data_IF_045386785682
#
_entry.id   IF_045386785682
#
_cell.length_a   1.000
_cell.length_b   1.000
_cell.length_c   1.000
_cell.angle_alpha   90.00
_cell.angle_beta   90.00
_cell.angle_gamma   90.00
#
_symmetry.space_group_name_H-M   'P 1'
#
loop_
_entity.id
_entity.type
_entity.pdbx_description
1 polymer ?
#
# COMPACT_ATOMS: atom_id res chain seq x y z
N UNK A 1 14.06 -11.94 11.58
CA UNK A 1 12.64 -12.02 11.49
C UNK A 1 12.07 -10.90 11.97
N UNK A 2 12.55 -10.27 12.92
CA UNK A 2 11.87 -9.30 13.66
C UNK A 2 11.62 -7.88 12.66
N UNK A 3 12.66 -7.58 11.83
CA UNK A 3 12.86 -6.62 10.69
C UNK A 3 11.92 -6.64 9.98
N UNK A 4 11.26 -8.06 9.54
CA UNK A 4 10.26 -8.61 8.63
C UNK A 4 8.61 -7.99 8.95
N UNK A 5 8.89 -9.02 10.24
CA UNK A 5 7.56 -8.69 11.18
C UNK A 5 7.02 -7.17 11.00
N UNK A 6 7.95 -6.28 11.61
CA UNK A 6 8.12 -4.50 11.70
C UNK A 6 7.99 -4.25 10.17
N UNK A 7 8.13 -4.63 9.55
CA UNK A 7 8.01 -4.06 7.92
C UNK A 7 5.99 -4.38 7.37
N UNK A 8 6.11 -5.78 7.68
CA UNK A 8 4.54 -6.08 7.62
C UNK A 8 3.87 -5.53 8.57
N UNK A 9 4.08 -5.28 9.57
CA UNK A 9 3.59 -4.53 10.71
C UNK A 9 3.01 -3.13 10.21
N UNK A 10 3.99 -2.10 9.75
CA UNK A 10 3.54 -1.14 9.50
C UNK A 10 2.84 -0.71 8.18
N UNK A 11 3.07 -2.07 7.17
CA UNK A 11 2.32 -1.95 6.02
C UNK A 11 1.10 -2.49 6.06
N UNK A 12 0.13 -3.90 6.90
CA UNK A 12 -0.77 -3.19 7.84
C UNK A 12 -1.37 -2.25 8.37
N UNK A 13 -0.70 -1.35 9.14
CA UNK A 13 -1.42 -0.02 10.14
C UNK A 13 -1.51 1.09 8.77
N UNK A 14 -0.46 1.21 7.60
CA UNK A 14 -0.79 2.38 6.80
C UNK A 14 -1.79 1.96 5.80
N UNK A 15 -2.03 0.64 5.80
CA UNK A 15 -3.16 0.12 4.74
C UNK A 15 -4.29 0.71 6.09
N UNK A 16 -4.39 0.01 6.95
CA UNK A 16 -5.47 -0.18 7.95
C UNK A 16 -5.97 1.33 8.37
N UNK A 17 -5.25 2.02 8.22
CA UNK A 17 -5.39 3.69 8.82
C UNK A 17 -6.18 4.49 7.62
N UNK A 18 -5.43 4.29 6.42
CA UNK A 18 -6.04 4.91 5.44
C UNK A 18 -6.74 4.66 4.80
N UNK A 19 -7.19 3.06 4.67
CA UNK A 19 -8.75 2.74 4.00
C UNK A 19 -9.22 2.61 4.97
N UNK A 20 -9.43 2.37 6.39
CA UNK A 20 -10.40 2.53 7.34
C UNK A 20 -10.97 4.24 7.26
N UNK A 21 -9.97 4.89 7.33
CA UNK A 21 -10.24 6.78 7.40
C UNK A 21 -10.97 6.85 6.02
N UNK A 22 -10.63 6.48 4.81
CA UNK A 22 -11.54 6.58 3.26
C UNK A 22 -12.87 6.16 3.63
N UNK A 23 -12.90 5.02 4.18
CA UNK A 23 -13.91 4.54 4.07
C UNK A 23 -14.97 4.96 5.12
N UNK A 24 -14.98 5.44 6.38
CA UNK A 24 -15.70 6.64 7.12
C UNK A 24 -15.74 7.63 6.24
N UNK A 25 -15.07 8.35 5.53
CA UNK A 25 -15.11 9.46 4.73
C UNK A 25 -16.49 8.99 3.83
N UNK A 26 -16.33 7.98 2.99
CA UNK A 26 -17.18 6.98 2.12
C UNK A 26 -18.71 7.28 2.43
N UNK A 27 -18.36 6.63 3.68
CA UNK A 27 -19.40 6.14 4.75
C UNK A 27 -20.54 7.65 5.08
N UNK A 28 -19.56 8.77 5.42
CA UNK A 28 -20.23 9.97 5.77
C UNK A 28 -20.75 10.70 4.78
N UNK A 29 -20.39 10.64 3.13
CA UNK A 29 -20.48 11.19 2.01
C UNK A 29 -22.16 11.02 1.49
N UNK A 30 -21.87 9.06 1.91
CA UNK A 30 -23.26 8.61 1.30
C UNK A 30 -24.36 9.19 2.08
N UNK A 31 -23.93 8.90 3.60
CA UNK A 31 -24.91 9.80 4.50
C UNK A 31 -25.77 11.67 4.01
N UNK A 32 -24.80 12.02 3.42
CA UNK A 32 -24.84 13.12 3.09
C UNK A 32 -25.73 13.46 1.75
N UNK A 33 -25.58 12.23 1.03
CA UNK A 33 -26.14 12.00 -0.30
C UNK A 33 -25.24 12.32 -1.47
N UNK A 34 -23.65 12.14 -1.11
CA UNK A 34 -22.63 12.35 -2.07
C UNK A 34 -22.30 10.82 -2.08
N UNK A 35 -21.44 10.93 -3.45
CA UNK A 35 -21.17 9.22 -3.97
C UNK A 35 -19.57 10.14 -4.20
N UNK A 36 -18.54 9.64 -3.56
CA UNK A 36 -17.16 9.66 -3.75
C UNK A 36 -16.34 8.40 -4.17
N UNK A 37 -15.36 8.40 -5.07
CA UNK A 37 -14.99 7.10 -5.33
C UNK A 37 -14.00 6.29 -3.73
N UNK A 38 -13.79 5.16 -4.21
CA UNK A 38 -13.23 4.19 -3.63
C UNK A 38 -11.28 4.77 -3.56
N UNK A 39 -11.36 5.09 -2.39
CA UNK A 39 -9.50 5.14 -2.31
C UNK A 39 -8.32 4.33 -2.43
N UNK A 40 -9.15 2.81 -1.95
CA UNK A 40 -8.43 1.51 -2.14
C UNK A 40 -9.22 0.49 -2.55
N UNK A 41 -8.26 -0.26 -3.32
CA UNK A 41 -8.99 -1.80 -3.71
C UNK A 41 -7.64 -3.13 -3.73
N UNK A 42 -7.34 -3.36 -2.61
CA UNK A 42 -6.72 -4.50 -2.96
C UNK A 42 -5.74 -4.42 -3.01
N UNK A 43 -4.63 -3.08 -2.77
CA UNK A 43 -3.61 -2.89 -3.65
C UNK A 43 -2.18 -4.14 -3.28
N UNK A 44 -2.52 -4.68 -2.37
CA UNK A 44 -1.33 -5.81 -1.63
C UNK A 44 -1.38 -7.24 -2.46
N UNK A 45 -2.75 -7.36 -3.51
CA UNK A 45 -2.72 -8.39 -3.74
C UNK A 45 -1.96 -7.58 -5.77
N UNK A 46 -1.68 -6.37 -5.81
CA UNK A 46 -1.15 -6.15 -7.38
C UNK A 46 -0.39 -6.68 -8.11
N UNK A 47 0.09 -7.07 -9.28
CA UNK A 47 0.64 -8.29 -10.13
C UNK A 47 1.48 -7.22 -10.69
N UNK A 48 1.86 -5.97 -10.64
CA UNK A 48 2.95 -4.72 -11.03
C UNK A 48 3.14 -3.37 -10.18
N UNK A 49 3.89 -2.48 -10.27
CA UNK A 49 4.12 -1.75 -9.46
C UNK A 49 2.84 -0.54 -9.93
N UNK A 50 2.87 -1.06 -11.13
CA UNK A 50 1.74 0.11 -12.13
C UNK A 50 0.09 -0.49 -11.56
N UNK A 51 -0.08 -1.76 -11.21
CA UNK A 51 -1.35 -2.32 -11.04
C UNK A 51 -1.71 -1.89 -9.50
N UNK A 52 -0.47 -1.69 -8.44
CA UNK A 52 -0.46 -1.14 -7.23
C UNK A 52 -0.80 0.26 -7.34
N UNK A 53 -0.38 0.98 -7.73
CA UNK A 53 -0.79 2.84 -7.67
C UNK A 53 -2.00 2.50 -8.26
N UNK A 54 -2.69 2.02 -9.34
CA UNK A 54 -4.17 2.06 -9.66
C UNK A 54 -5.06 1.66 -8.55
N UNK A 55 -4.34 0.69 -7.47
CA UNK A 55 -5.56 0.21 -6.20
C UNK A 55 -5.30 1.09 -5.29
N UNK A 56 -3.99 1.72 -4.58
CA UNK A 56 -3.40 2.47 -3.82
C UNK A 56 -3.73 3.85 -3.77
N UNK A 57 -4.61 4.34 -3.24
CA UNK A 57 -4.76 5.92 -2.63
C UNK A 57 -5.38 6.72 -4.22
N UNK A 58 -6.31 6.03 -4.79
CA UNK A 58 -6.90 6.23 -6.05
C UNK A 58 -7.23 8.15 -5.93
N UNK A 59 -7.71 8.31 -5.21
CA UNK A 59 -8.02 9.85 -5.66
C UNK A 59 -6.65 10.78 -5.84
N UNK A 60 -5.64 10.75 -4.85
CA UNK A 60 -4.48 10.78 -5.00
C UNK A 60 -3.42 10.68 -6.29
N UNK A 61 -3.85 9.62 -6.50
CA UNK A 61 -3.30 9.10 -7.73
C UNK A 61 -3.80 9.25 -8.85
N UNK A 62 -5.25 9.66 -9.21
CA UNK A 62 -5.74 10.01 -10.00
C UNK A 62 -5.53 11.94 -10.22
N UNK A 63 -5.85 13.05 -8.88
CA UNK A 63 -5.12 13.89 -8.71
C UNK A 63 -3.65 14.18 -9.49
N UNK A 64 -2.21 13.19 -8.86
CA UNK A 64 -1.35 13.45 -9.68
C UNK A 64 -1.37 13.19 -11.18
N UNK A 65 -2.44 11.98 -11.72
CA UNK A 65 -2.19 12.08 -13.11
C UNK A 65 -2.98 13.01 -14.06
N UNK A 66 -3.78 13.82 -12.68
CA UNK A 66 -4.77 14.74 -14.13
C UNK A 66 -4.06 16.08 -13.76
N UNK A 67 -3.49 16.52 -12.95
CA UNK A 67 -2.66 17.97 -12.32
C UNK A 67 -1.32 17.81 -12.67
N UNK A 68 -0.78 16.90 -12.93
CA UNK A 68 0.57 16.76 -13.23
C UNK A 68 1.32 16.01 -13.72
N UNK A 69 0.84 14.58 -14.16
CA UNK A 69 1.66 13.79 -15.11
C UNK A 69 0.75 14.38 -16.82
N UNK A 70 -0.45 14.76 -16.81
CA UNK A 70 -0.99 15.18 -17.95
C UNK A 70 -0.63 16.51 -18.74
N UNK A 71 -0.29 17.60 -17.80
CA UNK A 71 0.46 18.98 -17.66
C UNK A 71 1.72 18.67 -18.08
N UNK A 72 2.28 17.94 -17.84
CA UNK A 72 3.80 17.53 -18.11
C UNK A 72 3.83 16.62 -19.64
N UNK A 73 2.88 16.82 -19.92
CA UNK A 73 2.73 16.35 -21.53
C UNK A 73 2.11 14.53 -21.83
N UNK A 74 2.02 13.96 -20.60
CA UNK A 74 1.39 12.78 -20.51
C UNK A 74 2.14 11.76 -21.18
N UNK A 75 1.46 11.14 -22.14
CA UNK A 75 2.77 10.18 -22.72
C UNK A 75 3.15 10.73 -24.13
N UNK A 76 2.94 11.96 -24.52
CA UNK A 76 3.25 12.55 -25.94
C UNK A 76 5.24 12.78 -25.86
N UNK A 77 5.58 12.51 -27.28
CA UNK A 77 6.94 12.89 -27.73
C UNK A 77 7.63 11.96 -27.18
N UNK A 78 7.67 11.03 -26.82
CA UNK A 78 8.51 9.86 -25.91
C UNK A 78 8.89 9.98 -24.40
N UNK A 79 8.01 11.14 -23.58
CA UNK A 79 8.33 11.62 -22.42
C UNK A 79 7.88 11.33 -21.20
N UNK A 80 6.90 9.72 -21.82
CA UNK A 80 6.32 9.03 -20.91
C UNK A 80 6.50 8.51 -19.47
N UNK A 81 8.17 8.10 -19.40
CA UNK A 81 8.64 7.63 -18.94
C UNK A 81 9.83 8.42 -17.65
N UNK A 82 9.81 9.56 -18.55
CA UNK A 82 10.53 11.01 -17.78
C UNK A 82 9.19 11.40 -16.89
N UNK A 83 8.34 11.05 -17.51
CA UNK A 83 6.73 12.23 -16.49
C UNK A 83 6.46 11.39 -15.63
N UNK A 84 6.30 10.50 -15.59
CA UNK A 84 6.00 9.56 -14.90
C UNK A 84 6.79 9.56 -13.47
N UNK A 85 8.27 9.73 -13.80
CA UNK A 85 9.12 9.56 -12.66
C UNK A 85 9.20 11.39 -11.82
N UNK A 86 9.11 11.99 -12.64
CA UNK A 86 8.72 13.37 -11.96
C UNK A 86 7.77 13.74 -11.54
N UNK A 87 6.68 12.77 -11.67
CA UNK A 87 4.89 13.00 -11.01
C UNK A 87 5.67 11.86 -9.78
N UNK A 88 6.40 11.17 -9.82
CA UNK A 88 6.07 10.00 -8.49
C UNK A 88 7.01 11.07 -7.58
N UNK A 89 8.16 12.03 -7.86
CA UNK A 89 8.82 12.74 -6.90
C UNK A 89 8.62 13.79 -6.65
N UNK A 90 7.16 14.82 -7.53
CA UNK A 90 6.64 15.74 -6.54
C UNK A 90 5.44 14.76 -5.38
N UNK A 91 5.01 13.64 -6.23
CA UNK A 91 4.21 13.27 -4.78
C UNK A 91 4.82 12.52 -3.56
N UNK A 92 5.78 11.94 -3.83
CA UNK A 92 7.48 12.15 -2.63
C UNK A 92 7.04 13.28 -1.91
N UNK A 93 7.22 14.33 -2.28
CA UNK A 93 7.79 15.87 -1.52
C UNK A 93 6.17 16.53 -1.33
N UNK A 94 5.20 15.42 -1.80
CA UNK A 94 3.74 16.15 -0.92
C UNK A 94 3.87 15.51 0.03
N UNK A 95 4.26 14.25 0.34
CA UNK A 95 4.17 14.07 1.53
C UNK A 95 4.70 14.53 2.86
N UNK A 96 6.20 15.09 2.41
CA UNK A 96 6.89 15.68 3.73
C UNK A 96 8.35 15.96 3.12
N UNK A 97 8.92 17.29 3.93
CA UNK A 97 10.30 17.87 3.39
C UNK A 97 11.43 16.64 3.04
N UNK A 98 11.23 15.80 4.21
CA UNK A 98 12.74 14.98 4.69
C UNK A 98 13.31 14.32 2.85
N UNK A 99 14.22 14.12 3.07
CA UNK A 99 14.79 13.44 1.72
C UNK A 99 14.59 11.63 1.48
N UNK A 100 13.75 11.16 3.12
CA UNK A 100 13.36 9.85 2.80
C UNK A 100 12.13 9.40 2.27
N UNK A 101 11.04 10.99 1.94
CA UNK A 101 9.91 11.12 0.64
C UNK A 101 10.38 11.07 -0.48
N UNK A 102 11.94 11.86 -0.82
CA UNK A 102 11.66 12.32 -2.13
C UNK A 102 12.91 11.00 -2.46
N UNK A 103 13.56 10.41 -1.70
CA UNK A 103 14.02 8.71 -1.82
C UNK A 103 12.90 7.79 -2.83
N UNK A 104 11.91 7.76 -1.86
CA UNK A 104 10.65 7.14 -1.87
C UNK A 104 10.08 7.59 -2.96
N UNK A 105 9.57 8.70 -3.32
CA UNK A 105 9.56 8.93 -4.90
C UNK A 105 9.77 8.69 -5.88
N UNK A 106 11.08 8.69 -5.84
CA UNK A 106 12.18 8.57 -6.46
C UNK A 106 12.37 7.05 -7.13
N UNK A 107 12.23 6.05 -5.74
CA UNK A 107 11.90 4.80 -5.54
C UNK A 107 10.58 4.03 -6.62
N UNK A 108 9.85 4.79 -6.26
CA UNK A 108 8.50 4.44 -6.80
C UNK A 108 7.93 5.03 -8.38
N UNK A 109 9.26 5.88 -8.93
CA UNK A 109 8.66 5.86 -10.11
C UNK A 109 10.00 5.68 -10.82
N UNK A 110 10.94 4.92 -10.41
CA UNK A 110 11.74 3.79 -10.96
C UNK A 110 11.13 2.44 -11.03
N UNK A 111 10.87 1.93 -10.32
CA UNK A 111 9.95 0.86 -9.86
C UNK A 111 8.93 0.51 -10.99
N UNK A 112 8.06 1.86 -11.98
CA UNK A 112 7.07 1.71 -12.63
C UNK A 112 7.73 2.00 -13.89
N UNK A 113 8.26 2.80 -13.91
CA UNK A 113 9.18 3.36 -15.14
C UNK A 113 9.85 1.98 -15.87
N UNK A 114 10.91 1.19 -15.16
CA UNK A 114 11.33 -0.29 -14.83
C UNK A 114 10.22 -1.28 -15.60
N UNK A 115 8.94 -1.13 -15.46
CA UNK A 115 7.66 -2.07 -15.47
C UNK A 115 7.45 -2.07 -16.90
N UNK A 116 7.72 -0.69 -16.86
CA UNK A 116 7.03 0.02 -18.60
C UNK A 116 8.25 -0.46 -19.61
N UNK A 117 9.19 0.01 -19.08
CA UNK A 117 10.99 -0.41 -19.89
C UNK A 117 10.83 -2.40 -20.41
N UNK A 118 10.37 -3.01 -19.37
CA UNK A 118 10.72 -4.13 -19.12
C UNK A 118 9.44 -5.11 -19.93
N UNK A 119 8.38 -4.63 -19.14
CA UNK A 119 7.12 -5.17 -20.86
C UNK A 119 7.27 -4.87 -21.96
N UNK A 120 7.92 -3.75 -22.35
CA UNK A 120 8.53 -3.51 -24.06
C UNK A 120 9.89 -4.58 -24.72
N UNK A 121 10.45 -4.80 -23.84
CA UNK A 121 11.19 -6.19 -24.02
C UNK A 121 10.93 -7.47 -24.57
N UNK A 122 11.29 -7.58 -25.72
CA UNK A 122 10.89 -9.63 -25.96
C UNK A 122 11.36 -10.62 -25.32
N UNK A 123 12.30 -9.94 -24.47
CA UNK A 123 12.60 -11.13 -23.44
C UNK A 123 11.56 -11.25 -22.42
N UNK A 124 10.88 -10.81 -22.28
CA UNK A 124 9.87 -10.49 -21.09
C UNK A 124 8.06 -10.71 -21.72
N UNK A 125 8.33 -10.82 -23.02
CA UNK A 125 7.09 -11.17 -23.35
C UNK A 125 6.17 -11.94 -22.80
N UNK A 126 7.20 -12.92 -22.95
CA UNK A 126 6.17 -14.72 -22.54
C UNK A 126 5.74 -14.43 -20.96
N UNK A 127 6.45 -14.03 -19.90
CA UNK A 127 6.61 -13.68 -18.97
C UNK A 127 5.69 -12.40 -18.60
N UNK A 128 5.31 -11.21 -19.10
CA UNK A 128 4.30 -10.37 -19.00
C UNK A 128 2.97 -11.05 -19.53
N UNK A 129 2.93 -11.60 -20.67
CA UNK A 129 1.63 -12.46 -20.90
C UNK A 129 1.37 -13.61 -20.39
N UNK A 130 2.03 -14.24 -19.89
CA UNK A 130 1.75 -15.60 -19.22
C UNK A 130 0.82 -15.85 -18.14
N UNK A 131 -0.56 -16.26 -18.67
CA UNK A 131 -1.56 -16.49 -17.85
C UNK A 131 -0.99 -17.50 -16.69
N UNK A 132 0.26 -18.29 -16.66
CA UNK A 132 0.25 -19.69 -16.03
C UNK A 132 0.15 -18.69 -14.58
N UNK A 133 -0.05 -19.69 -13.46
CA UNK A 133 -0.43 -19.36 -11.99
C UNK A 133 0.41 -18.76 -11.21
N UNK A 134 1.84 -19.27 -11.96
CA UNK A 134 3.30 -19.59 -11.10
C UNK A 134 4.11 -18.08 -11.10
N UNK A 135 3.73 -17.60 -13.09
CA UNK A 135 3.87 -16.28 -13.32
C UNK A 135 3.53 -14.92 -12.65
N UNK A 136 1.78 -15.33 -12.35
CA UNK A 136 1.45 -14.47 -11.01
C UNK A 136 1.63 -14.24 -10.07
N UNK A 137 1.95 -15.42 -9.34
CA UNK A 137 2.40 -15.43 -8.43
C UNK A 137 4.28 -14.46 -7.92
N UNK A 138 5.08 -14.98 -9.32
CA UNK A 138 6.19 -14.00 -9.20
C UNK A 138 6.16 -12.82 -9.30
N UNK A 139 4.82 -12.36 -9.98
CA UNK A 139 4.67 -11.04 -10.29
C UNK A 139 4.09 -10.43 -9.01
N UNK A 140 3.29 -10.66 -8.21
CA UNK A 140 2.77 -10.24 -7.11
C UNK A 140 3.54 -10.55 -6.24
N UNK A 141 4.60 -11.59 -5.77
CA UNK A 141 5.81 -11.52 -4.87
C UNK A 141 6.67 -10.42 -5.16
N UNK A 142 7.57 -10.19 -6.49
CA UNK A 142 7.99 -9.31 -6.82
C UNK A 142 7.52 -7.82 -6.34
N UNK A 143 6.15 -7.51 -6.79
CA UNK A 143 5.62 -6.53 -6.54
C UNK A 143 5.31 -5.93 -5.26
N UNK A 144 4.92 -7.20 -4.26
CA UNK A 144 4.89 -6.53 -2.76
C UNK A 144 5.99 -6.25 -2.07
N UNK A 145 6.76 -7.45 -2.49
CA UNK A 145 8.30 -7.18 -1.93
C UNK A 145 8.78 -5.67 -2.43
N UNK A 146 8.92 -5.01 -3.53
CA UNK A 146 9.21 -3.58 -3.79
C UNK A 146 8.14 -2.77 -2.80
N UNK A 147 6.71 -3.42 -2.91
CA UNK A 147 6.45 -2.13 -1.79
C UNK A 147 6.55 -1.80 -0.50
N UNK A 148 6.78 -3.18 0.05
CA UNK A 148 7.55 -3.24 1.40
C UNK A 148 9.03 -2.63 1.30
N UNK A 149 9.35 -2.26 0.72
CA UNK A 149 10.55 -1.90 0.34
C UNK A 149 10.49 -0.04 0.38
N UNK A 150 9.48 0.10 -0.29
CA UNK A 150 9.05 1.87 -0.53
C UNK A 150 8.09 1.77 1.20
N UNK A 151 7.95 1.32 1.48
CA UNK A 151 6.90 1.54 2.92
C UNK A 151 8.62 1.88 3.94
N UNK A 152 9.49 0.78 4.24
CA UNK A 152 10.74 1.14 4.87
C UNK A 152 11.41 2.55 4.59
N UNK A 153 11.20 2.70 3.20
CA UNK A 153 11.74 4.14 3.00
C UNK A 153 10.63 5.35 3.64
N UNK A 154 9.62 4.99 3.56
CA UNK A 154 8.04 6.07 4.02
C UNK A 154 8.37 6.51 5.28
N UNK A 155 8.19 5.15 6.23
CA UNK A 155 8.54 4.90 8.03
C UNK A 155 9.39 5.87 8.34
N UNK A 156 10.68 5.96 7.57
CA UNK A 156 12.16 5.86 8.48
C UNK A 156 12.27 7.49 8.52
N UNK A 157 12.75 7.33 9.90
CA UNK A 157 12.85 8.90 10.32
C UNK A 157 14.22 9.75 9.67
N UNK A 158 15.34 8.47 8.99
CA UNK A 158 16.97 9.05 8.55
C UNK A 158 16.77 7.83 7.24
N UNK A 159 17.65 8.74 6.45
CA UNK A 159 17.83 7.47 5.16
C UNK A 159 18.83 6.75 5.85
N UNK A 160 19.75 6.60 6.58
CA UNK A 160 20.54 6.04 7.16
C UNK A 160 19.59 4.78 7.99
N UNK A 161 18.85 5.28 8.89
CA UNK A 161 17.95 4.13 9.29
C UNK A 161 17.60 3.49 8.06
N UNK A 162 16.85 4.23 7.31
CA UNK A 162 15.90 3.57 6.04
C UNK A 162 16.95 2.46 5.63
N UNK A 163 18.32 2.57 5.45
CA UNK A 163 19.26 1.80 4.71
C UNK A 163 19.81 0.28 5.16
N UNK A 164 19.98 1.14 6.77
CA UNK A 164 20.09 0.07 7.79
C UNK A 164 19.52 -0.90 7.95
N UNK A 165 17.90 -0.50 8.13
CA UNK A 165 16.72 -1.86 7.90
C UNK A 165 17.04 -2.39 6.57
N UNK A 166 16.95 -2.28 5.45
CA UNK A 166 17.00 -2.48 4.19
C UNK A 166 17.91 -3.43 4.22
N UNK A 167 19.09 -3.42 4.92
CA UNK A 167 20.45 -4.11 5.16
C UNK A 167 19.88 -5.29 5.73
N UNK A 168 19.41 -5.50 7.19
CA UNK A 168 18.94 -5.82 8.09
C UNK A 168 17.58 -7.04 7.47
N UNK A 169 16.75 -6.63 6.77
CA UNK A 169 15.49 -7.64 5.62
C UNK A 169 16.56 -8.44 4.76
N UNK A 170 17.79 -8.22 4.79
CA UNK A 170 18.82 -9.03 3.53
C UNK A 170 20.03 -10.18 4.23
N UNK A 171 19.46 -9.66 6.01
CA UNK A 171 20.76 -10.11 6.11
C UNK A 171 21.09 -11.55 6.91
N UNK A 172 21.84 -12.62 6.64
CA UNK A 172 21.44 -14.07 6.82
C UNK A 172 22.28 -14.71 8.10
N UNK A 173 23.70 -13.36 8.59
CA UNK A 173 24.67 -13.84 9.27
C UNK A 173 24.45 -12.62 10.37
N UNK A 174 24.90 -13.20 11.80
CA UNK A 174 25.02 -11.85 13.17
C UNK A 174 23.63 -11.30 12.98
N UNK A 175 22.78 -12.06 12.94
CA UNK A 175 21.48 -11.48 13.30
C UNK A 175 20.91 -12.06 15.12
N UNK A 176 20.62 -10.92 15.99
CA UNK A 176 20.00 -11.99 16.99
C UNK A 176 19.29 -12.60 17.07
N UNK A 177 19.38 -13.57 18.28
CA UNK A 177 18.89 -15.04 17.82
C UNK A 177 17.49 -14.03 18.35
N UNK A 178 16.29 -14.59 17.69
CA UNK A 178 14.68 -13.87 17.85
C UNK A 178 14.28 -14.07 18.99
N UNK A 179 13.09 -13.12 19.57
CA UNK A 179 12.78 -13.49 20.86
C UNK A 179 11.79 -14.58 20.87
N UNK A 180 11.53 -15.09 21.67
CA UNK A 180 10.91 -16.18 22.18
C UNK A 180 9.34 -16.00 21.31
N UNK A 181 8.71 -15.01 21.40
CA UNK A 181 7.71 -14.80 20.75
C UNK A 181 7.62 -14.82 19.43
N UNK A 182 8.96 -14.21 18.89
CA UNK A 182 8.69 -13.36 17.27
C UNK A 182 7.91 -14.53 16.09
N UNK A 183 8.07 -15.93 16.46
CA UNK A 183 7.31 -16.82 15.44
C UNK A 183 5.65 -16.64 15.39
N UNK A 184 5.35 -16.27 16.88
CA UNK A 184 3.78 -16.47 17.38
C UNK A 184 3.30 -14.80 16.53
N UNK A 185 4.61 -13.77 16.75
CA UNK A 185 3.87 -12.53 16.36
C UNK A 185 4.06 -12.27 14.82
N UNK A 186 4.61 -12.63 14.26
CA UNK A 186 5.07 -12.82 12.62
C UNK A 186 3.81 -13.02 11.83
N UNK A 187 3.48 -14.29 12.82
CA UNK A 187 2.12 -15.14 12.17
C UNK A 187 0.69 -14.00 12.61
N UNK A 188 0.71 -13.85 13.44
CA UNK A 188 -0.60 -12.63 14.12
C UNK A 188 -0.30 -11.92 13.11
N UNK A 189 0.92 -11.05 12.89
CA UNK A 189 1.12 -9.68 12.06
C UNK A 189 0.30 -10.04 10.74
N UNK A 190 0.90 -11.56 9.88
CA UNK A 190 0.27 -11.56 8.60
C UNK A 190 -0.94 -11.92 8.81
N UNK A 191 -1.67 -12.77 9.47
CA UNK A 191 -3.09 -13.09 9.80
C UNK A 191 -4.13 -12.18 9.64
N UNK A 192 -3.49 -10.52 10.42
CA UNK A 192 -4.38 -9.40 10.62
C UNK A 192 -4.30 -8.30 9.03
N UNK A 193 -2.84 -8.90 8.55
CA UNK A 193 -2.87 -8.01 7.49
C UNK A 193 -3.86 -8.93 6.41
N UNK A 194 -3.81 -9.78 6.36
CA UNK A 194 -4.70 -10.94 5.35
C UNK A 194 -6.16 -10.93 5.48
N UNK A 195 -6.43 -10.37 7.32
CA UNK A 195 -8.30 -10.01 7.62
C UNK A 195 -8.49 -8.86 6.75
N UNK A 196 -7.47 -7.78 7.11
CA UNK A 196 -8.04 -6.45 6.77
C UNK A 196 -8.44 -6.71 5.20
N UNK A 197 -7.63 -7.15 4.19
CA UNK A 197 -8.15 -7.36 2.73
C UNK A 197 -9.03 -8.64 2.60
N UNK A 198 -9.24 -9.45 3.63
CA UNK A 198 -10.45 -10.30 3.36
C UNK A 198 -11.74 -9.66 3.87
N UNK A 199 -12.07 -8.67 4.80
CA UNK A 199 -12.80 -7.77 5.18
C UNK A 199 -13.01 -7.02 3.24
N UNK A 200 -12.23 -6.20 3.41
CA UNK A 200 -12.08 -5.90 1.72
C UNK A 200 -12.88 -6.09 0.99
N UNK A 201 -12.29 -7.08 0.40
CA UNK A 201 -12.66 -8.06 -0.39
C UNK A 201 -14.32 -8.62 -0.32
N UNK A 202 -14.64 -8.79 0.94
CA UNK A 202 -15.83 -9.11 1.32
C UNK A 202 -16.86 -8.39 1.25
N UNK A 203 -16.66 -6.93 1.40
CA UNK A 203 -16.95 -5.55 1.00
C UNK A 203 -17.54 -5.12 -0.47
N UNK A 204 -16.13 -5.08 -1.05
CA UNK A 204 -16.13 -4.97 -2.27
C UNK A 204 -17.18 -6.28 -3.23
N UNK A 205 -17.12 -7.51 -2.49
CA UNK A 205 -18.25 -8.30 -3.45
C UNK A 205 -19.85 -8.19 -3.01
N UNK A 206 -19.60 -7.95 -1.66
CA UNK A 206 -20.79 -8.03 -0.70
C UNK A 206 -21.57 -7.10 -0.62
N UNK A 207 -21.30 -5.93 -0.70
CA UNK A 207 -21.92 -4.62 0.00
C UNK A 207 -23.36 -4.71 -0.25
N UNK A 208 -24.17 -4.81 -1.18
CA UNK A 208 -25.29 -4.99 -2.09
C UNK A 208 -25.98 -6.32 -0.82
N UNK A 209 -25.33 -7.17 -0.29
CA UNK A 209 -25.67 -8.46 -0.20
C UNK A 209 -25.87 -7.71 1.59
N UNK A 210 -24.91 -6.91 1.95
CA UNK A 210 -24.54 -6.01 3.39
C UNK A 210 -25.91 -5.45 3.64
N UNK A 211 -26.09 -4.38 2.44
CA UNK A 211 -26.73 -3.35 2.21
C UNK A 211 -28.72 -4.00 2.49
N UNK A 212 -28.74 -5.11 1.75
CA UNK A 212 -30.12 -5.58 2.04
C UNK A 212 -30.40 -6.07 3.45
N UNK A 213 -29.84 -6.00 4.24
CA UNK A 213 -29.47 -6.83 5.99
C UNK A 213 -28.96 -5.42 6.61
N UNK A 214 -30.05 -4.84 6.83
CA UNK A 214 -29.84 -3.61 7.42
C UNK A 214 -29.46 -3.94 9.48
N UNK A 215 -30.24 -5.01 9.39
CA UNK A 215 -30.27 -6.01 10.89
C UNK A 215 -29.11 -5.99 11.59
N UNK A 216 -27.76 -6.16 10.26
CA UNK A 216 -26.35 -6.34 10.69
C UNK A 216 -25.73 -4.94 11.56
N UNK A 217 -26.32 -4.01 11.13
CA UNK A 217 -25.83 -2.59 11.45
C UNK A 217 -25.08 -2.97 12.69
N UNK A 218 -26.14 -2.92 13.99
CA UNK A 218 -26.23 -2.35 14.88
C UNK A 218 -25.14 -3.71 15.42
N UNK A 219 -25.38 -5.07 15.54
CA UNK A 219 -24.29 -6.00 15.45
C UNK A 219 -22.96 -5.71 15.07
N UNK A 220 -22.42 -5.30 14.08
CA UNK A 220 -21.43 -4.80 13.52
C UNK A 220 -21.03 -3.38 14.36
N UNK A 221 -21.40 -2.63 14.40
CA UNK A 221 -21.29 -1.75 15.29
C UNK A 221 -21.06 -2.21 16.53
N UNK A 222 -21.85 -2.11 17.40
CA UNK A 222 -21.12 -3.02 18.44
C UNK A 222 -20.29 -3.86 18.83
N UNK A 223 -19.76 -4.41 17.80
CA UNK A 223 -18.75 -5.61 17.87
C UNK A 223 -17.42 -4.75 17.51
N UNK A 224 -17.54 -3.48 16.55
CA UNK A 224 -16.45 -2.89 16.10
C UNK A 224 -16.26 -2.06 17.48
N UNK A 225 -17.12 -1.61 18.14
CA UNK A 225 -17.00 -0.67 19.02
C UNK A 225 -16.19 -1.23 20.72
N UNK A 226 -16.85 -2.82 20.80
CA UNK A 226 -15.94 -3.45 21.67
C UNK A 226 -14.33 -3.80 21.53
N UNK A 227 -14.50 -4.07 20.14
CA UNK A 227 -12.74 -4.40 19.68
C UNK A 227 -12.24 -3.25 19.95
N UNK A 228 -12.25 -2.04 19.74
CA UNK A 228 -11.90 -0.55 19.65
C UNK A 228 -11.17 -0.43 21.49
N UNK A 229 -12.58 -0.48 22.07
CA UNK A 229 -12.22 -0.58 23.59
C UNK A 229 -11.57 -1.67 24.30
N UNK A 230 -11.69 -3.38 23.70
CA UNK A 230 -10.48 -4.02 24.07
C UNK A 230 -9.08 -3.88 23.77
N UNK A 231 -8.80 -3.38 22.57
CA UNK A 231 -7.53 -3.81 21.67
C UNK A 231 -7.19 -2.07 21.53
N UNK A 232 -7.84 -0.91 21.23
CA UNK A 232 -7.48 0.32 21.32
C UNK A 232 -6.62 1.13 22.56
N UNK A 233 -5.63 1.64 22.48
CA UNK A 233 -4.77 2.37 23.14
C UNK A 233 -5.24 3.69 23.15
N UNK A 234 -5.10 4.61 24.15
CA UNK A 234 -5.89 6.01 23.72
C UNK A 234 -4.59 7.04 23.48
N UNK A 235 -3.78 6.21 23.54
CA UNK A 235 -1.96 7.05 22.76
C UNK A 235 -1.39 7.41 21.80
N UNK A 236 -2.43 7.06 20.65
CA UNK A 236 -1.63 6.69 20.07
C UNK A 236 -1.80 7.49 18.18
N UNK A 237 -1.38 8.84 18.22
CA UNK A 237 -1.67 9.77 17.12
C UNK A 237 -1.84 8.88 15.82
N UNK A 238 -2.76 9.56 15.10
CA UNK A 238 -3.08 9.30 13.88
C UNK A 238 -2.01 9.35 12.94
N UNK A 239 -1.52 8.49 12.33
CA UNK A 239 -0.30 8.42 11.16
C UNK A 239 0.32 9.58 10.34
N UNK A 240 -1.27 10.15 9.85
CA UNK A 240 -0.68 11.70 9.40
C UNK A 240 -0.36 12.33 10.10
N UNK A 241 -0.20 12.23 11.80
CA UNK A 241 0.61 13.53 12.62
C UNK A 241 2.13 13.47 12.38
N UNK A 242 2.08 11.79 11.72
CA UNK A 242 3.93 10.98 12.46
C UNK A 242 5.11 11.63 11.15
N UNK A 243 4.83 11.76 10.55
CA UNK A 243 5.55 12.31 9.74
C UNK A 243 6.47 13.37 9.41
#
# INVERSE_FOLDING_TARGET
METWTGVLAFAGQIYGDFAGYSDMAIGLALVLGFRIPLNFRLPYFAVSPVDFWRRWHISLSTWLRDYLYIPLGGNRNNRRMRNIFITMLLGGLWHGAAWTFVIWGAFHGAIITATHWLAGLRVFARFNDSPARWATLAKWALTFYLVLIGWVLFRANSLEGALALIADLHTFRGLPEPGQAAGLIFGLTVAAVLLMHLMDRFVLKRAEWLERKPWLFWPLLVIGQLLCLMIGEPSSEFIYFQF
#
